data_IF_281922287225
#
_entry.id   IF_281922287225
#
_cell.length_a   1.000
_cell.length_b   1.000
_cell.length_c   1.000
_cell.angle_alpha   90.00
_cell.angle_beta   90.00
_cell.angle_gamma   90.00
#
_symmetry.space_group_name_H-M   'P 1'
#
loop_
_entity.id
_entity.type
_entity.pdbx_description
1 polymer ?
#
# COMPACT_ATOMS: atom_id res chain seq x y z
N UNK A 1 28.98 4.53 -77.83
CA UNK A 1 29.61 3.73 -76.43
C UNK A 1 29.58 4.33 -75.18
N UNK A 2 28.88 3.73 -74.40
CA UNK A 2 28.00 4.12 -72.97
C UNK A 2 28.45 3.01 -72.28
N UNK A 3 29.60 3.45 -71.56
CA UNK A 3 30.53 2.15 -70.44
C UNK A 3 30.21 3.19 -69.75
N UNK A 4 29.54 3.11 -68.39
CA UNK A 4 28.98 2.91 -66.75
C UNK A 4 27.65 3.29 -66.73
N UNK A 5 27.08 2.13 -66.31
CA UNK A 5 26.05 1.63 -65.55
C UNK A 5 26.32 1.36 -64.15
N UNK A 6 26.06 2.43 -63.09
CA UNK A 6 26.47 2.11 -61.70
C UNK A 6 25.09 1.23 -61.36
N UNK A 7 25.11 -0.01 -61.05
CA UNK A 7 23.99 -0.47 -60.07
C UNK A 7 23.73 0.10 -58.95
N UNK A 8 22.83 0.65 -58.68
CA UNK A 8 22.69 0.90 -57.04
C UNK A 8 22.08 -0.09 -56.09
N UNK A 9 23.51 -0.11 -55.57
CA UNK A 9 23.07 -1.59 -54.63
C UNK A 9 22.62 -0.22 -53.35
N UNK A 10 21.40 -0.75 -53.28
CA UNK A 10 20.68 0.02 -51.49
C UNK A 10 21.10 -0.89 -50.46
N UNK A 11 21.65 -0.24 -49.92
CA UNK A 11 22.60 -1.05 -48.76
C UNK A 11 20.79 -0.99 -47.83
N UNK A 12 20.30 -1.79 -47.85
CA UNK A 12 19.02 -2.08 -46.79
C UNK A 12 19.89 -1.69 -45.35
N UNK A 13 19.52 -0.61 -44.90
CA UNK A 13 20.02 -0.17 -43.53
C UNK A 13 19.34 -1.32 -42.51
N UNK A 14 19.95 -2.23 -41.73
CA UNK A 14 19.50 -2.79 -41.08
C UNK A 14 18.74 -2.15 -39.84
N UNK A 15 17.73 -1.78 -39.91
CA UNK A 15 17.36 -1.09 -38.54
C UNK A 15 18.01 -1.77 -37.22
N UNK A 16 18.63 -0.84 -36.63
CA UNK A 16 19.16 -1.12 -35.32
C UNK A 16 17.53 -1.01 -34.41
N UNK A 17 17.80 -2.01 -33.98
CA UNK A 17 16.64 -2.26 -32.44
C UNK A 17 17.20 -1.80 -31.82
N UNK A 18 17.20 -0.33 -31.79
CA UNK A 18 16.70 0.58 -30.47
C UNK A 18 16.24 0.10 -28.95
N UNK A 19 16.82 -0.73 -28.58
CA UNK A 19 16.45 -1.63 -27.31
C UNK A 19 16.08 -0.25 -26.02
N UNK A 20 14.64 0.46 -25.81
CA UNK A 20 14.38 0.99 -25.15
C UNK A 20 14.82 0.31 -23.48
N UNK A 21 16.18 1.01 -22.82
CA UNK A 21 16.68 1.08 -21.72
C UNK A 21 15.60 1.77 -20.42
N UNK A 22 15.06 2.39 -20.87
CA UNK A 22 14.18 3.43 -19.95
C UNK A 22 13.68 2.36 -18.90
N UNK A 23 13.13 2.83 -18.10
CA UNK A 23 12.48 2.14 -17.09
C UNK A 23 13.19 0.38 -16.19
N UNK A 24 14.27 -0.09 -17.60
CA UNK A 24 14.71 -1.00 -16.51
C UNK A 24 15.90 -0.96 -15.60
N UNK A 25 16.28 0.23 -15.42
CA UNK A 25 16.90 0.40 -14.44
C UNK A 25 16.70 1.20 -13.01
N UNK A 26 16.64 0.96 -11.97
CA UNK A 26 15.69 1.81 -10.90
C UNK A 26 17.01 2.63 -9.38
N UNK A 27 17.22 4.02 -9.79
CA UNK A 27 18.63 4.22 -8.55
C UNK A 27 17.49 4.44 -7.22
N UNK A 28 18.37 3.71 -6.55
CA UNK A 28 17.98 3.67 -4.89
C UNK A 28 18.14 5.30 -4.47
N UNK A 29 17.31 5.98 -3.84
CA UNK A 29 17.21 7.10 -3.10
C UNK A 29 18.04 7.26 -1.92
N UNK A 30 17.95 6.58 -1.33
CA UNK A 30 19.15 6.29 0.03
C UNK A 30 20.21 5.79 -0.32
N UNK A 31 20.67 4.56 -1.05
CA UNK A 31 22.24 4.25 -1.15
C UNK A 31 22.65 4.81 -2.21
N UNK A 32 21.58 5.31 -3.32
CA UNK A 32 21.92 5.83 -4.87
C UNK A 32 22.57 4.86 -5.88
N UNK A 33 22.69 3.81 -5.37
CA UNK A 33 23.04 2.60 -6.39
C UNK A 33 22.19 2.18 -7.15
N UNK A 34 21.97 1.94 -8.73
CA UNK A 34 21.09 1.66 -9.42
C UNK A 34 20.97 0.29 -9.22
N UNK A 35 19.71 -0.44 -9.61
CA UNK A 35 19.37 -1.53 -9.67
C UNK A 35 18.90 -2.05 -10.58
N UNK A 36 18.66 -3.26 -11.32
CA UNK A 36 18.08 -3.60 -12.49
C UNK A 36 16.62 -3.83 -11.39
N UNK A 37 15.53 -3.67 -12.43
CA UNK A 37 14.09 -3.36 -12.50
C UNK A 37 13.77 -5.40 -11.82
N UNK A 38 14.07 -6.23 -12.69
CA UNK A 38 13.68 -7.75 -12.42
C UNK A 38 13.88 -7.84 -10.74
N UNK A 39 15.59 -7.21 -10.69
CA UNK A 39 16.08 -7.80 -9.58
C UNK A 39 15.38 -7.25 -8.34
N UNK A 40 14.63 -5.66 -8.56
CA UNK A 40 13.91 -5.27 -7.59
C UNK A 40 12.73 -5.65 -7.27
N UNK A 41 12.35 -6.01 -8.40
CA UNK A 41 10.72 -6.71 -8.37
C UNK A 41 11.03 -8.40 -7.84
N UNK A 42 12.49 -9.18 -8.25
CA UNK A 42 11.96 -10.72 -7.53
C UNK A 42 12.19 -10.44 -6.15
N UNK A 43 12.96 -9.01 -5.79
CA UNK A 43 13.16 -9.09 -4.04
C UNK A 43 12.20 -8.40 -3.75
N UNK A 44 11.11 -8.54 -3.96
CA UNK A 44 9.80 -7.40 -3.45
C UNK A 44 9.70 -6.43 -3.28
N UNK A 45 10.21 -5.23 -4.17
CA UNK A 45 11.08 -4.29 -4.05
C UNK A 45 11.57 -3.70 -2.99
N UNK A 46 12.30 -4.63 -2.40
CA UNK A 46 13.21 -4.44 -0.73
C UNK A 46 14.81 -4.02 -2.36
N UNK A 47 15.35 -3.16 -2.21
CA UNK A 47 16.78 -2.80 -2.05
C UNK A 47 18.19 -3.82 -2.27
N UNK A 48 18.69 -4.59 -3.06
CA UNK A 48 19.44 -5.00 -2.70
C UNK A 48 21.11 -4.98 -2.35
N UNK A 49 21.05 -3.44 -1.72
CA UNK A 49 22.15 -2.91 -1.45
C UNK A 49 21.93 -2.82 0.23
N UNK A 50 21.15 -1.79 -0.08
CA UNK A 50 20.68 -1.36 1.42
C UNK A 50 19.20 -0.89 2.48
N UNK A 51 18.91 -2.63 1.48
CA UNK A 51 17.61 -2.98 2.40
C UNK A 51 16.49 -1.72 2.23
N UNK A 52 16.38 -0.54 1.80
CA UNK A 52 15.60 0.40 1.92
C UNK A 52 14.09 -0.33 1.42
N UNK A 53 13.00 -0.49 1.58
CA UNK A 53 11.99 -0.72 0.91
C UNK A 53 11.29 0.28 0.37
N UNK A 54 11.09 0.09 -1.24
CA UNK A 54 10.29 0.61 -2.03
C UNK A 54 8.89 0.37 -2.04
N UNK A 55 7.97 1.47 -2.49
CA UNK A 55 6.42 1.03 -2.36
C UNK A 55 6.29 -0.16 -3.49
N UNK A 56 5.37 -0.62 -2.94
CA UNK A 56 4.53 -1.59 -3.81
C UNK A 56 2.96 -0.84 -3.61
N UNK A 57 2.23 -1.78 -4.74
CA UNK A 57 1.16 -2.00 -5.00
C UNK A 57 0.30 -3.04 -4.33
N UNK A 58 -1.22 -2.61 -3.88
CA UNK A 58 -1.97 -3.22 -3.09
C UNK A 58 -1.91 -4.87 -3.67
N UNK A 59 -1.73 -4.99 -5.06
CA UNK A 59 -1.79 -6.32 -5.51
C UNK A 59 -0.24 -6.77 -4.92
N UNK A 60 0.62 -6.66 -5.35
CA UNK A 60 2.08 -6.78 -4.86
C UNK A 60 1.94 -6.95 -3.27
N UNK A 61 1.30 -6.30 -2.37
CA UNK A 61 0.94 -6.22 -1.46
C UNK A 61 -0.05 -7.80 -0.91
N UNK A 62 -0.56 -7.88 -1.51
CA UNK A 62 -1.22 -9.36 -1.22
C UNK A 62 -1.14 -10.55 -2.10
N UNK A 63 -0.22 -10.43 -2.60
CA UNK A 63 0.72 -11.62 -3.22
C UNK A 63 1.68 -12.05 -2.31
N UNK A 64 2.40 -10.66 -1.83
CA UNK A 64 3.53 -11.08 -0.50
C UNK A 64 2.80 -11.59 0.70
N UNK A 65 1.47 -11.24 1.00
CA UNK A 65 0.90 -12.18 2.18
C UNK A 65 0.52 -13.25 2.28
N UNK A 66 -0.63 -13.57 1.27
CA UNK A 66 -1.47 -14.88 0.98
C UNK A 66 -0.63 -15.85 0.34
N UNK A 67 -1.13 -17.03 0.24
CA UNK A 67 -0.84 -18.33 -0.09
C UNK A 67 -0.92 -18.50 -1.10
N UNK A 68 0.00 -18.91 -1.84
CA UNK A 68 -0.04 -18.95 -3.56
C UNK A 68 0.63 -17.70 -4.18
N UNK A 69 0.75 -16.71 -3.27
CA UNK A 69 1.29 -15.39 -3.86
C UNK A 69 2.49 -15.40 -3.91
N UNK A 70 3.13 -14.94 -5.37
CA UNK A 70 4.35 -14.61 -5.89
C UNK A 70 4.89 -13.44 -6.46
N UNK A 71 6.12 -13.50 -6.10
CA UNK A 71 6.63 -11.79 -7.18
C UNK A 71 5.98 -11.91 -8.33
N UNK A 72 5.36 -10.59 -9.42
CA UNK A 72 4.54 -10.61 -10.16
C UNK A 72 3.18 -12.50 -10.75
N UNK A 73 3.15 -12.53 -9.76
CA UNK A 73 1.77 -13.08 -9.85
C UNK A 73 0.22 -12.44 -10.24
N UNK A 74 -0.32 -13.05 -11.20
CA UNK A 74 -0.95 -12.71 -11.67
C UNK A 74 -2.41 -12.59 -10.47
N UNK A 75 -3.58 -11.87 -10.99
CA UNK A 75 -4.32 -11.31 -9.58
C UNK A 75 -5.31 -12.14 -8.69
N UNK A 76 -6.34 -12.89 -9.72
CA UNK A 76 -6.75 -13.95 -10.20
C UNK A 76 -6.72 -15.44 -9.19
N UNK A 77 -5.58 -15.51 -8.95
CA UNK A 77 -5.41 -17.13 -8.58
C UNK A 77 -5.60 -17.32 -7.44
N UNK A 78 -5.62 -16.77 -6.57
CA UNK A 78 -4.96 -16.89 -4.75
C UNK A 78 -5.99 -16.26 -3.68
N UNK A 79 -6.65 -14.92 -4.34
CA UNK A 79 -7.36 -14.42 -3.63
C UNK A 79 -8.74 -14.40 -4.17
N UNK A 80 -9.59 -13.98 -3.35
CA UNK A 80 -11.12 -13.26 -3.63
C UNK A 80 -11.44 -12.03 -3.43
N UNK A 81 -11.41 -10.89 -4.15
CA UNK A 81 -11.58 -9.51 -3.97
C UNK A 81 -12.99 -9.18 -4.13
N UNK A 82 -13.70 -8.23 -2.87
CA UNK A 82 -14.95 -8.03 -2.80
C UNK A 82 -14.91 -6.26 -2.40
N UNK A 83 -16.22 -6.26 -2.81
CA UNK A 83 -16.69 -4.23 -2.88
C UNK A 83 -15.93 -3.92 -3.43
N UNK A 84 -15.20 -4.69 -4.65
CA UNK A 84 -14.16 -3.78 -5.63
C UNK A 84 -14.91 -3.33 -6.95
N UNK A 85 -16.49 -2.59 -6.66
CA UNK A 85 -17.19 -1.85 -7.37
C UNK A 85 -17.64 -0.44 -6.61
N UNK A 86 -17.39 -0.11 -5.34
CA UNK A 86 -17.70 0.86 -4.83
C UNK A 86 -16.88 2.17 -5.42
N UNK A 87 -16.98 3.57 -5.78
CA UNK A 87 -16.49 4.23 -6.73
C UNK A 87 -17.45 5.87 -5.82
N UNK A 88 -16.30 6.83 -5.69
CA UNK A 88 -16.35 7.79 -5.10
C UNK A 88 -17.14 9.09 -6.30
N UNK A 89 -18.24 9.41 -5.44
CA UNK A 89 -19.28 10.39 -6.44
C UNK A 89 -18.98 11.83 -6.70
N UNK A 90 -18.21 12.28 -6.03
CA UNK A 90 -17.54 13.74 -5.89
C UNK A 90 -18.86 14.74 -5.39
N UNK A 91 -19.11 14.33 -3.93
CA UNK A 91 -20.37 15.12 -3.55
C UNK A 91 -20.35 16.47 -3.53
N UNK A 92 -18.81 16.82 -3.07
CA UNK A 92 -18.77 18.63 -3.15
C UNK A 92 -18.68 19.02 -4.44
N UNK A 93 -18.24 18.05 -5.79
CA UNK A 93 -18.11 19.20 -6.92
C UNK A 93 -17.00 19.66 -6.43
N UNK A 94 -15.74 19.11 -5.75
CA UNK A 94 -14.53 19.94 -5.13
C UNK A 94 -13.92 20.41 -6.36
N UNK A 95 -13.03 21.48 -6.62
CA UNK A 95 -12.09 21.90 -7.58
C UNK A 95 -11.19 22.70 -6.95
N UNK A 96 -9.68 22.25 -7.24
CA UNK A 96 -8.47 23.34 -6.96
C UNK A 96 -7.81 23.82 -7.97
N UNK A 97 -6.52 23.42 -8.23
CA UNK A 97 -6.15 23.42 -9.57
C UNK A 97 -6.92 22.49 -10.45
N UNK A 98 -7.34 21.43 -9.95
CA UNK A 98 -8.30 20.46 -10.78
C UNK A 98 -9.55 20.26 -10.79
N UNK A 99 -10.30 19.76 -11.02
CA UNK A 99 -11.63 19.10 -10.64
C UNK A 99 -11.32 17.82 -9.99
N UNK A 100 -11.88 17.49 -9.06
CA UNK A 100 -11.99 16.22 -8.34
C UNK A 100 -12.37 15.28 -8.88
N UNK A 101 -13.10 14.97 -10.07
CA UNK A 101 -13.94 14.66 -10.65
C UNK A 101 -12.99 13.71 -11.47
N UNK A 102 -12.13 14.75 -12.47
CA UNK A 102 -11.26 14.67 -13.81
C UNK A 102 -9.86 13.50 -12.85
N UNK A 103 -9.44 14.13 -11.46
CA UNK A 103 -8.52 13.09 -11.12
C UNK A 103 -9.25 11.98 -10.59
N UNK A 104 -10.45 11.67 -10.17
CA UNK A 104 -10.71 10.53 -10.09
C UNK A 104 -10.37 9.55 -10.92
N UNK A 105 -10.82 10.17 -12.00
CA UNK A 105 -10.82 9.06 -13.57
C UNK A 105 -9.81 8.80 -14.23
N UNK A 106 -8.62 9.80 -14.13
CA UNK A 106 -7.00 9.92 -14.56
C UNK A 106 -7.08 9.09 -13.58
N UNK A 107 -6.98 8.78 -12.14
CA UNK A 107 -6.47 7.72 -11.14
C UNK A 107 -6.84 6.32 -11.60
N UNK A 108 -8.23 5.86 -12.05
CA UNK A 108 -9.05 5.16 -11.99
C UNK A 108 -8.17 4.40 -13.09
N UNK A 109 -8.16 5.36 -14.40
CA UNK A 109 -7.74 4.67 -15.64
C UNK A 109 -5.65 4.19 -15.70
N UNK A 110 -5.25 4.76 -14.50
CA UNK A 110 -3.82 4.18 -14.76
C UNK A 110 -3.50 3.80 -13.61
N UNK A 111 -4.81 3.21 -12.81
CA UNK A 111 -4.38 2.08 -11.60
C UNK A 111 -5.05 1.04 -12.05
N UNK A 112 -6.34 0.97 -12.21
CA UNK A 112 -7.35 0.23 -12.71
C UNK A 112 -8.17 -0.59 -11.58
N UNK A 113 -8.10 0.51 -10.57
CA UNK A 113 -8.59 0.43 -9.09
C UNK A 113 -9.89 1.68 -8.92
N UNK A 114 -11.10 1.34 -8.18
CA UNK A 114 -12.11 2.72 -8.07
C UNK A 114 -11.68 3.20 -7.15
N UNK A 115 -10.88 2.88 -6.20
CA UNK A 115 -10.47 3.79 -5.38
C UNK A 115 -9.37 3.08 -4.44
N UNK A 116 -8.68 3.80 -3.20
CA UNK A 116 -7.64 3.38 -2.93
C UNK A 116 -7.13 2.50 -1.65
N UNK A 117 -8.27 0.98 -2.21
CA UNK A 117 -7.98 -0.05 -1.12
C UNK A 117 -8.40 -0.99 -2.07
N UNK A 118 -8.12 -1.97 -1.55
CA UNK A 118 -8.40 -3.27 -1.81
C UNK A 118 -8.87 -4.15 -0.87
N UNK A 119 -10.08 -5.02 -0.87
CA UNK A 119 -10.32 -5.96 -0.09
C UNK A 119 -10.28 -7.10 -0.35
N UNK A 120 -9.76 -7.72 0.07
CA UNK A 120 -9.72 -9.33 -0.04
C UNK A 120 -9.95 -10.43 0.89
N UNK A 121 -10.27 -11.57 0.73
CA UNK A 121 -10.54 -12.86 1.03
C UNK A 121 -9.22 -13.68 0.82
N UNK A 122 -8.21 -14.56 1.83
CA UNK A 122 -7.46 -15.44 1.36
C UNK A 122 -6.95 -16.05 2.66
N UNK A 123 -5.91 -16.81 2.35
CA UNK A 123 -4.88 -17.41 3.69
C UNK A 123 -4.04 -16.68 3.46
N UNK A 124 -2.98 -17.01 5.04
CA UNK A 124 -2.27 -16.95 5.53
C UNK A 124 -1.54 -18.24 6.28
N UNK A 125 -1.02 -19.02 5.17
CA UNK A 125 -0.27 -20.53 5.85
C UNK A 125 -1.47 -21.29 6.36
N UNK A 126 -2.43 -21.26 5.38
CA UNK A 126 -3.44 -22.35 5.47
C UNK A 126 -4.48 -21.65 6.55
N UNK A 127 -4.44 -20.98 6.80
CA UNK A 127 -5.57 -19.74 7.94
C UNK A 127 -6.41 -18.56 6.67
N UNK A 128 -7.62 -18.59 6.92
CA UNK A 128 -8.38 -17.63 6.37
C UNK A 128 -8.28 -16.03 6.88
N UNK A 129 -8.28 -15.16 6.41
CA UNK A 129 -8.13 -14.28 6.98
C UNK A 129 -8.58 -13.25 5.68
N UNK A 130 -9.42 -11.95 6.11
CA UNK A 130 -9.65 -10.82 5.82
C UNK A 130 -8.75 -9.69 5.53
N UNK A 131 -8.26 -9.32 4.38
CA UNK A 131 -7.02 -7.91 4.47
C UNK A 131 -7.93 -7.27 3.51
N UNK A 132 -7.54 -6.01 4.11
CA UNK A 132 -7.78 -4.62 3.61
C UNK A 132 -6.28 -4.29 3.20
N UNK A 133 -5.89 -4.00 1.96
CA UNK A 133 -4.63 -3.72 1.27
C UNK A 133 -4.77 -2.11 1.01
N UNK A 134 -4.39 -0.97 1.38
CA UNK A 134 -4.54 0.00 0.92
C UNK A 134 -3.42 0.68 -0.47
N UNK A 135 -3.74 1.46 -1.27
CA UNK A 135 -3.12 1.53 -2.30
C UNK A 135 -2.64 3.27 -2.77
N UNK A 136 -1.12 3.39 -2.68
CA UNK A 136 -0.49 4.66 -2.35
C UNK A 136 -0.72 5.46 -3.87
N UNK A 137 -0.50 4.83 -5.15
CA UNK A 137 -0.89 5.53 -5.84
C UNK A 137 -1.93 5.67 -6.44
N UNK A 138 -3.22 5.44 -6.08
CA UNK A 138 -4.44 5.94 -5.76
C UNK A 138 -4.52 7.34 -4.89
N UNK A 139 -4.63 8.44 -5.77
CA UNK A 139 -4.16 9.76 -4.85
C UNK A 139 -3.82 9.98 -3.71
N UNK A 140 -2.99 9.21 -3.29
CA UNK A 140 -1.73 9.51 -1.81
C UNK A 140 -2.15 8.36 -1.06
N UNK A 141 -2.94 7.57 -1.40
CA UNK A 141 -3.53 6.64 -0.41
C UNK A 141 -4.66 7.14 0.52
N UNK A 142 -5.12 8.65 0.04
CA UNK A 142 -5.71 9.25 0.59
C UNK A 142 -7.60 8.09 1.08
N UNK A 143 -7.33 8.60 2.51
CA UNK A 143 -8.97 8.11 2.85
C UNK A 143 -9.93 8.89 2.65
N UNK A 144 -11.15 8.65 1.96
CA UNK A 144 -12.08 9.17 1.56
C UNK A 144 -13.22 8.63 2.07
N UNK A 145 -14.47 8.33 1.60
CA UNK A 145 -15.78 8.02 1.89
C UNK A 145 -16.28 6.55 1.47
N UNK A 146 -14.89 6.40 0.20
CA UNK A 146 -14.81 4.98 -0.41
C UNK A 146 -14.42 4.03 0.40
N UNK A 147 -13.24 4.94 0.80
CA UNK A 147 -11.96 3.92 1.72
C UNK A 147 -12.41 3.73 2.53
N UNK A 148 -13.10 4.82 3.85
CA UNK A 148 -13.95 4.11 4.73
C UNK A 148 -15.29 3.20 4.86
N UNK A 149 -15.92 3.21 3.57
CA UNK A 149 -16.94 2.06 3.70
C UNK A 149 -16.41 0.84 3.19
N UNK A 150 -15.26 0.71 2.39
CA UNK A 150 -14.42 -0.60 2.44
C UNK A 150 -13.88 -1.48 3.17
N UNK A 151 -13.10 -0.68 4.21
CA UNK A 151 -12.63 -1.28 5.62
C UNK A 151 -13.63 -1.49 6.17
N UNK A 152 -14.61 -0.56 6.64
CA UNK A 152 -15.70 -0.74 7.18
C UNK A 152 -16.37 -2.16 6.88
N UNK A 153 -16.97 -2.58 6.21
CA UNK A 153 -17.38 -3.69 5.23
C UNK A 153 -16.57 -4.71 5.29
N UNK A 154 -15.44 -4.97 4.99
CA UNK A 154 -14.03 -5.41 5.64
C UNK A 154 -14.24 -5.73 6.89
N UNK A 155 -14.27 -5.11 8.19
CA UNK A 155 -14.42 -5.55 9.09
C UNK A 155 -16.01 -5.79 9.66
N UNK A 156 -16.49 -5.41 9.42
CA UNK A 156 -18.09 -6.33 9.53
C UNK A 156 -18.22 -7.67 8.69
N UNK A 157 -17.20 -7.67 7.76
CA UNK A 157 -17.38 -9.81 7.12
C UNK A 157 -16.18 -10.30 7.94
N UNK A 158 -14.98 -9.60 8.90
CA UNK A 158 -14.69 -10.19 9.65
C UNK A 158 -15.00 -10.80 10.78
N UNK A 159 -15.98 -9.86 11.62
CA UNK A 159 -16.67 -10.16 12.12
C UNK A 159 -17.45 -11.36 12.07
N UNK A 160 -18.32 -11.26 11.19
CA UNK A 160 -19.54 -11.88 10.97
C UNK A 160 -18.88 -13.07 10.70
N UNK A 161 -17.84 -13.39 9.76
CA UNK A 161 -17.46 -14.69 9.41
C UNK A 161 -16.17 -15.20 10.51
N UNK A 162 -15.68 -14.52 11.72
CA UNK A 162 -14.90 -14.66 12.77
C UNK A 162 -13.68 -14.97 12.21
N UNK A 163 -13.22 -14.29 11.70
CA UNK A 163 -11.75 -14.32 10.48
C UNK A 163 -11.34 -13.13 10.91
N UNK A 164 -9.48 -13.05 11.09
CA UNK A 164 -8.80 -12.40 11.66
C UNK A 164 -8.50 -11.14 10.64
N UNK A 165 -8.44 -10.11 10.75
CA UNK A 165 -8.47 -9.10 9.74
C UNK A 165 -7.22 -8.51 9.64
N UNK A 166 -6.76 -8.37 8.89
CA UNK A 166 -5.32 -7.12 8.92
C UNK A 166 -5.29 -6.13 8.10
N UNK A 167 -5.16 -5.33 8.11
CA UNK A 167 -5.30 -3.58 7.57
C UNK A 167 -3.88 -3.20 6.98
N UNK A 168 -3.62 -3.47 5.56
CA UNK A 168 -2.42 -2.72 5.39
C UNK A 168 -2.34 -1.34 5.20
N UNK A 169 -1.76 -0.15 6.06
CA UNK A 169 -2.06 0.94 5.60
C UNK A 169 -1.02 1.73 4.86
N UNK A 170 -1.17 2.51 3.74
CA UNK A 170 -0.28 3.21 2.55
C UNK A 170 -0.91 4.44 2.67
N UNK A 171 -0.74 5.43 3.13
CA UNK A 171 -1.65 6.65 2.79
C UNK A 171 -1.12 7.80 3.26
N UNK A 172 -1.63 8.82 2.69
CA UNK A 172 -1.14 10.44 3.20
C UNK A 172 -1.90 10.82 3.88
N UNK A 173 -3.37 10.03 4.49
CA UNK A 173 -4.26 10.44 5.42
C UNK A 173 -5.33 10.68 4.94
N UNK A 174 -6.22 12.06 5.58
CA UNK A 174 -7.47 12.03 5.43
C UNK A 174 -7.96 12.94 3.52
N UNK A 175 -8.53 12.22 2.86
CA UNK A 175 -8.71 13.00 1.55
C UNK A 175 -9.58 14.56 1.62
N UNK A 176 -8.43 15.26 1.13
CA UNK A 176 -9.33 16.69 1.43
C UNK A 176 -10.15 16.89 0.27
N UNK A 177 -10.24 16.62 -0.73
CA UNK A 177 -11.27 16.95 -1.69
C UNK A 177 -13.05 16.23 -1.13
N UNK A 178 -12.76 15.55 -0.06
CA UNK A 178 -14.37 15.32 0.36
C UNK A 178 -14.76 15.68 1.72
N UNK A 179 -14.11 16.71 2.13
CA UNK A 179 -14.14 17.60 3.23
C UNK A 179 -14.60 17.05 4.51
N UNK A 180 -15.37 16.52 5.15
CA UNK A 180 -15.89 16.45 6.17
C UNK A 180 -16.02 14.59 6.38
N UNK A 181 -16.77 14.35 4.89
CA UNK A 181 -17.10 12.92 4.72
C UNK A 181 -15.78 12.42 4.80
N UNK A 182 -14.48 12.36 4.86
CA UNK A 182 -13.15 11.79 5.00
C UNK A 182 -12.69 11.83 6.19
N UNK A 183 -13.66 12.80 7.27
CA UNK A 183 -13.20 13.15 8.60
C UNK A 183 -13.88 12.00 9.40
N UNK A 184 -15.12 11.82 8.98
CA UNK A 184 -16.04 10.59 9.40
C UNK A 184 -15.44 9.60 9.09
N UNK A 185 -14.80 9.08 8.31
CA UNK A 185 -14.77 7.96 8.44
C UNK A 185 -13.62 6.85 9.40
N UNK A 186 -12.62 7.98 9.63
CA UNK A 186 -12.21 7.70 11.16
C UNK A 186 -13.23 7.05 12.08
N UNK A 187 -14.32 7.94 12.29
CA UNK A 187 -15.29 7.36 13.83
C UNK A 187 -15.77 6.42 12.97
N UNK A 188 -16.33 6.15 11.62
CA UNK A 188 -17.48 4.62 11.28
C UNK A 188 -15.92 3.49 11.28
N UNK A 189 -14.55 3.45 11.01
CA UNK A 189 -13.74 2.27 10.70
C UNK A 189 -13.69 2.32 12.38
N UNK A 190 -13.73 2.83 13.45
CA UNK A 190 -13.55 2.73 14.42
C UNK A 190 -14.50 2.37 15.50
N UNK A 191 -15.17 2.57 14.62
CA UNK A 191 -17.03 2.01 16.04
C UNK A 191 -16.62 0.44 15.12
N UNK A 192 -16.88 -0.11 13.89
CA UNK A 192 -16.36 -0.92 13.49
C UNK A 192 -15.66 -1.83 14.53
N UNK A 193 -14.11 -1.60 14.03
CA UNK A 193 -13.41 -2.29 15.21
C UNK A 193 -13.66 -2.07 16.54
N UNK A 194 -14.40 -1.63 17.30
CA UNK A 194 -15.01 -1.89 18.36
C UNK A 194 -15.68 -2.85 18.57
N UNK A 195 -16.36 -3.41 17.45
CA UNK A 195 -17.49 -4.21 17.34
C UNK A 195 -16.81 -6.00 17.34
N UNK A 196 -15.87 -5.55 16.36
CA UNK A 196 -14.56 -7.04 15.63
C UNK A 196 -13.86 -7.31 17.24
N UNK A 197 -13.74 -6.16 18.32
CA UNK A 197 -12.89 -6.44 19.88
C UNK A 197 -13.67 -6.81 20.26
N UNK A 198 -15.26 -6.57 20.64
CA UNK A 198 -16.53 -7.56 21.28
C UNK A 198 -16.75 -8.84 20.79
N UNK A 199 -16.72 -9.07 19.41
CA UNK A 199 -16.21 -10.62 18.93
C UNK A 199 -14.95 -11.18 19.50
N UNK A 200 -14.34 -10.67 19.63
CA UNK A 200 -12.62 -11.26 20.10
C UNK A 200 -12.29 -12.39 18.72
N UNK A 201 -12.23 -11.12 17.32
CA UNK A 201 -11.85 -11.37 16.15
C UNK A 201 -10.18 -10.34 16.16
N UNK A 202 -9.25 -11.41 15.97
CA UNK A 202 -8.04 -10.68 16.07
C UNK A 202 -7.71 -9.47 14.75
N UNK A 203 -7.44 -8.13 14.97
CA UNK A 203 -7.67 -7.07 14.36
C UNK A 203 -5.23 -6.95 14.16
N UNK A 204 -4.74 -7.14 13.28
CA UNK A 204 -3.49 -6.57 13.06
C UNK A 204 -3.42 -5.61 11.96
N UNK A 205 -2.64 -4.24 12.26
CA UNK A 205 -2.69 -3.57 11.64
C UNK A 205 -1.10 -3.74 10.92
N UNK A 206 -0.74 -3.53 9.81
CA UNK A 206 0.78 -3.36 9.09
C UNK A 206 0.90 -1.75 8.28
N UNK A 207 1.80 -1.24 8.75
CA UNK A 207 1.74 0.31 8.23
C UNK A 207 2.77 0.03 8.03
N UNK A 208 2.96 0.59 6.43
CA UNK A 208 3.92 0.96 5.73
C UNK A 208 3.86 2.49 5.01
N UNK A 209 5.08 2.13 4.41
CA UNK A 209 5.81 3.78 4.10
C UNK A 209 5.05 4.31 2.46
N UNK A 210 4.35 5.55 3.06
CA UNK A 210 3.85 6.13 4.49
C UNK A 210 2.61 5.80 5.12
N UNK A 211 2.35 6.01 6.26
CA UNK A 211 0.46 6.12 7.08
C UNK A 211 0.90 7.34 7.97
N UNK A 212 -0.24 8.79 7.16
CA UNK A 212 0.14 9.74 7.71
C UNK A 212 -1.27 10.47 8.10
N UNK A 213 -1.78 11.07 8.77
CA UNK A 213 -2.50 11.57 9.17
C UNK A 213 -3.71 11.13 9.56
N UNK A 214 -5.11 11.07 9.18
CA UNK A 214 -6.00 10.86 10.15
C UNK A 214 -6.11 9.73 10.06
N UNK A 215 -5.58 8.77 9.30
CA UNK A 215 -5.32 7.22 9.16
C UNK A 215 -4.44 6.57 10.36
N UNK A 216 -3.32 7.38 10.27
CA UNK A 216 -2.30 7.03 11.71
C UNK A 216 -3.42 7.32 13.14
N UNK A 217 -4.00 8.68 13.41
CA UNK A 217 -4.84 9.18 13.84
C UNK A 217 -5.50 8.34 14.19
N UNK A 218 -6.01 7.32 13.53
CA UNK A 218 -7.45 6.12 14.00
C UNK A 218 -7.43 4.70 13.76
N UNK A 219 -7.76 4.12 12.70
CA UNK A 219 -7.72 2.73 13.00
C UNK A 219 -6.19 2.01 12.71
N UNK A 220 -4.92 2.98 12.09
CA UNK A 220 -3.69 2.11 11.56
C UNK A 220 -3.21 1.49 12.98
N UNK A 221 -3.29 2.52 14.21
CA UNK A 221 -3.16 2.60 15.55
C UNK A 221 -3.88 1.56 16.55
N UNK A 222 -5.06 0.73 16.09
CA UNK A 222 -6.17 0.29 16.65
C UNK A 222 -5.71 -1.13 16.70
N UNK A 223 -4.89 -1.64 15.81
CA UNK A 223 -4.30 -2.71 16.03
C UNK A 223 -4.18 -3.39 17.13
N UNK A 224 -4.92 -4.75 17.57
CA UNK A 224 -4.28 -5.62 18.73
C UNK A 224 -2.57 -5.91 18.75
N UNK A 225 -2.25 -5.81 17.02
CA UNK A 225 -0.90 -5.87 16.88
C UNK A 225 -0.45 -4.94 15.94
N UNK A 226 0.46 -3.91 16.06
CA UNK A 226 0.93 -2.53 15.63
C UNK A 226 2.24 -2.85 14.71
N UNK A 227 2.51 -3.19 13.48
CA UNK A 227 3.30 -3.69 13.05
C UNK A 227 3.66 -3.07 12.14
N UNK A 228 5.13 -2.67 11.75
CA UNK A 228 5.82 -1.60 10.71
C UNK A 228 6.85 -2.09 10.20
N UNK A 229 6.79 -2.03 8.55
CA UNK A 229 8.13 -2.28 7.94
C UNK A 229 9.25 -1.09 7.98
N UNK A 230 10.30 -1.67 7.90
CA UNK A 230 11.41 -0.77 8.49
C UNK A 230 11.49 0.83 7.58
N UNK A 231 12.02 1.44 8.28
CA UNK A 231 11.19 3.15 7.52
C UNK A 231 10.76 3.48 7.29
N UNK A 232 9.77 3.15 7.49
CA UNK A 232 8.36 3.80 7.19
C UNK A 232 7.91 5.10 7.61
N UNK A 233 7.84 6.06 7.27
CA UNK A 233 7.17 7.42 8.09
C UNK A 233 5.80 7.11 7.95
N UNK A 234 5.89 6.91 9.63
CA UNK A 234 4.60 7.18 10.41
C UNK A 234 4.38 8.12 11.76
N UNK A 235 3.29 8.86 11.09
CA UNK A 235 2.97 9.94 11.86
C UNK A 235 1.99 10.63 11.76
N UNK A 236 0.90 11.63 12.25
CA UNK A 236 0.03 12.38 12.16
C UNK A 236 0.19 13.48 11.30
N UNK A 237 1.25 14.78 11.42
CA UNK A 237 2.07 15.84 10.49
C UNK A 237 3.49 15.01 10.09
N UNK A 238 3.06 15.45 8.42
CA UNK A 238 4.65 15.18 7.85
C UNK A 238 5.34 15.77 8.44
N UNK A 239 6.68 15.19 8.85
CA UNK A 239 8.88 16.06 9.14
C UNK A 239 8.59 17.58 8.41
N UNK A 240 8.38 17.89 7.55
CA UNK A 240 8.16 19.08 6.86
C UNK A 240 7.30 20.35 7.50
N UNK A 241 5.68 19.93 7.46
CA UNK A 241 5.01 20.76 8.46
C UNK A 241 5.52 20.68 9.32
N UNK A 242 6.04 19.75 10.06
CA UNK A 242 6.34 20.28 11.89
C UNK A 242 7.50 21.04 12.06
N UNK A 243 8.65 20.92 11.04
CA UNK A 243 9.26 21.66 11.09
C UNK A 243 8.85 23.07 11.08
N UNK A 244 8.37 23.39 9.64
CA UNK A 244 7.90 24.83 9.22
C UNK A 244 7.32 25.42 10.32
N UNK A 245 6.07 25.09 11.30
CA UNK A 245 5.49 25.36 12.05
C UNK A 245 6.14 25.56 13.32
N UNK A 246 7.41 24.19 13.95
CA UNK A 246 7.75 25.13 15.38
C UNK A 246 9.32 25.94 15.17
N UNK A 247 9.54 26.15 13.14
CA UNK A 247 10.50 26.54 12.96
C UNK A 247 11.79 25.76 13.73
N UNK A 248 12.14 24.53 13.96
CA UNK A 248 13.28 24.22 14.02
C UNK A 248 13.50 22.30 13.53
N UNK A 249 14.70 21.94 13.13
CA UNK A 249 14.80 20.63 12.56
C UNK A 249 14.31 19.58 13.88
N UNK A 250 13.50 18.57 13.11
CA UNK A 250 13.13 17.79 13.88
C UNK A 250 14.84 16.70 14.15
N UNK A 251 14.83 15.84 14.82
CA UNK A 251 15.47 14.81 15.34
C UNK A 251 15.66 14.17 14.23
N UNK A 252 17.00 13.06 13.94
CA UNK A 252 17.60 12.19 12.93
C UNK A 252 16.14 10.84 13.21
N UNK A 253 15.62 10.43 12.19
CA UNK A 253 14.92 9.29 12.04
C UNK A 253 13.71 9.47 13.01
N UNK A 254 13.18 10.79 13.33
CA UNK A 254 11.89 11.12 13.51
C UNK A 254 10.76 10.92 12.72
N UNK A 255 9.81 9.93 13.23
CA UNK A 255 8.52 9.63 12.50
C UNK A 255 8.55 8.31 11.45
N UNK A 256 9.87 7.63 12.18
CA UNK A 256 10.36 6.62 11.46
C UNK A 256 9.96 4.99 12.34
N UNK A 257 9.37 4.32 11.65
CA UNK A 257 9.27 2.78 12.54
C UNK A 257 9.97 2.92 13.51
N UNK A 258 11.26 2.65 13.35
CA UNK A 258 12.14 2.17 14.38
C UNK A 258 12.16 3.30 15.88
N UNK A 259 11.89 4.82 15.05
CA UNK A 259 11.80 5.43 16.62
C UNK A 259 10.08 5.31 17.09
N UNK A 260 9.08 5.08 16.23
CA UNK A 260 8.07 4.80 17.11
C UNK A 260 8.25 3.36 17.45
N UNK A 261 8.76 1.97 17.31
CA UNK A 261 8.97 1.17 18.04
C UNK A 261 9.74 1.15 19.32
N UNK A 262 10.61 2.34 19.27
CA UNK A 262 11.52 2.80 20.72
C UNK A 262 10.83 3.22 21.80
N UNK A 263 9.47 4.13 21.36
CA UNK A 263 8.93 4.63 22.01
C UNK A 263 7.37 4.13 22.48
N UNK A 264 7.31 2.85 22.02
CA UNK A 264 6.02 2.25 22.48
C UNK A 264 4.98 2.43 21.80
N UNK A 265 4.89 2.97 20.36
CA UNK A 265 4.01 3.29 19.70
C UNK A 265 3.66 1.84 18.61
N UNK A 266 4.76 1.06 18.73
CA UNK A 266 4.38 -0.06 17.65
C UNK A 266 4.96 -1.32 18.67
N UNK A 267 4.59 -2.64 18.40
CA UNK A 267 4.90 -4.43 18.71
C UNK A 267 6.01 -4.40 17.93
N UNK A 268 6.40 -4.43 16.67
CA UNK A 268 7.04 -4.89 16.05
C UNK A 268 7.97 -4.04 15.02
N UNK A 269 9.23 -4.08 14.13
CA UNK A 269 9.22 -3.82 12.99
C UNK A 269 9.73 -4.67 12.24
N UNK A 270 9.05 -5.16 10.96
CA UNK A 270 9.25 -6.68 10.13
C UNK A 270 10.12 -6.26 9.13
N UNK A 271 10.94 -7.03 8.60
CA UNK A 271 11.08 -7.12 7.07
C UNK A 271 9.98 -7.52 6.51
N UNK A 272 9.95 -6.67 5.36
CA UNK A 272 8.98 -7.33 4.04
C UNK A 272 8.66 -8.80 4.09
N UNK A 273 10.25 -9.29 3.80
CA UNK A 273 10.26 -10.78 3.61
C UNK A 273 9.78 -11.40 4.21
N UNK A 274 9.97 -10.96 5.99
CA UNK A 274 9.54 -12.09 7.01
C UNK A 274 8.01 -11.73 7.14
N UNK A 275 7.45 -10.87 7.09
CA UNK A 275 5.81 -10.35 7.34
C UNK A 275 5.05 -11.67 7.04
N UNK A 276 4.81 -12.07 6.20
CA UNK A 276 4.02 -13.34 6.21
C UNK A 276 4.65 -14.24 7.05
N UNK A 277 5.88 -14.81 7.70
CA UNK A 277 6.40 -15.75 8.86
C UNK A 277 5.74 -15.16 9.81
N UNK A 278 6.24 -13.63 10.02
CA UNK A 278 5.82 -13.10 11.67
C UNK A 278 3.66 -13.04 11.75
N UNK A 279 3.06 -12.57 10.56
CA UNK A 279 1.97 -12.89 11.08
C UNK A 279 1.41 -14.30 10.98
N UNK A 280 2.06 -15.18 10.25
CA UNK A 280 1.50 -16.19 10.66
C UNK A 280 1.81 -16.85 11.82
N UNK A 281 2.93 -16.66 12.68
CA UNK A 281 3.09 -17.13 14.31
C UNK A 281 2.06 -15.85 14.98
N UNK A 282 2.02 -14.52 14.56
CA UNK A 282 1.17 -14.26 15.12
C UNK A 282 -0.08 -14.28 15.19
N UNK A 283 -0.89 -15.00 14.32
CA UNK A 283 -1.90 -15.57 14.09
C UNK A 283 -2.03 -17.60 14.89
N UNK A 284 -1.40 -17.60 15.24
CA UNK A 284 -0.94 -19.17 15.54
C UNK A 284 -1.28 -18.72 16.94
N UNK A 285 -0.83 -17.62 17.91
CA UNK A 285 -1.12 -17.05 18.38
C UNK A 285 -2.06 -16.62 19.70
N UNK A 286 -2.53 -15.54 18.08
CA UNK A 286 -4.35 -15.42 18.89
C UNK A 286 -5.33 -15.86 18.35
N UNK A 287 -5.40 -16.61 17.57
CA UNK A 287 -6.15 -17.80 17.04
C UNK A 287 -5.92 -19.19 17.19
N UNK A 288 -5.68 -19.91 18.56
CA UNK A 288 -5.26 -21.20 18.62
C UNK A 288 -6.15 -21.99 17.98
N UNK A 289 -5.57 -23.28 17.40
CA UNK A 289 -6.75 -24.12 16.67
C UNK A 289 -7.08 -24.86 17.27
N UNK A 290 -8.36 -25.08 17.32
CA UNK A 290 -9.60 -26.00 18.35
C UNK A 290 -8.93 -27.30 17.95
N UNK A 291 -8.60 -28.20 19.08
CA UNK A 291 -7.86 -28.78 19.53
C UNK A 291 -9.01 -30.31 19.10
#
# INVERSE_FOLDING_TARGET
MSWFKRENNEIEATAEKRVRTEGLWVKCDDCRQVIWKKDLDANWNVCTKCERHFRIDSHERLALLLDGGEPGTDRDDFYTVFDFNLASTDPLKFTDTRAYKDRLRQTQASTGLKDAVVNAEGKVNGRDVIISAMEYSFIGGSMGSVVGEAITRAIERATEQRKPLIVVSASGGARMMEGVASLMQMAKISAALARLDEAAVPYISVLTDPTTGGVTASFAMLGDLNIAEPGALIGFAGPRVIEQTIRQKLPEGFQTSEFLLQHGMLDAVVHRKDMKAYLTRALDFMTPKAA
#
